data_IF_900492563253
#
_entry.id   IF_900492563253
#
_cell.length_a   1.000
_cell.length_b   1.000
_cell.length_c   1.000
_cell.angle_alpha   90.00
_cell.angle_beta   90.00
_cell.angle_gamma   90.00
#
_symmetry.space_group_name_H-M   'P 1'
#
loop_
_entity.id
_entity.type
_entity.pdbx_description
1 polymer ?
#
# COMPACT_ATOMS: atom_id res chain seq x y z
N UNK A 1 -3.86 -10.87 -45.01
CA UNK A 1 -4.32 -10.98 -44.16
C UNK A 1 -4.88 -10.38 -42.68
N UNK A 2 -6.31 -9.66 -42.52
CA UNK A 2 -6.43 -8.80 -41.41
C UNK A 2 -6.39 -9.89 -40.22
N UNK A 3 -5.99 -8.69 -39.25
CA UNK A 3 -5.80 -9.36 -37.93
C UNK A 3 -7.10 -9.23 -37.04
N UNK A 4 -7.39 -10.33 -36.47
CA UNK A 4 -9.29 -10.29 -35.94
C UNK A 4 -8.64 -9.38 -34.46
N UNK A 5 -9.63 -8.18 -34.54
CA UNK A 5 -9.60 -7.37 -33.53
C UNK A 5 -9.23 -8.07 -32.13
N UNK A 6 -8.29 -7.83 -31.21
CA UNK A 6 -8.11 -8.52 -29.96
C UNK A 6 -9.48 -8.38 -29.25
N UNK A 7 -9.79 -9.47 -28.20
CA UNK A 7 -11.22 -9.38 -27.37
C UNK A 7 -10.88 -7.95 -26.43
N UNK A 8 -11.93 -7.71 -25.76
CA UNK A 8 -11.88 -6.48 -24.77
C UNK A 8 -11.05 -7.59 -23.43
N UNK A 9 -11.36 -9.09 -23.24
CA UNK A 9 -10.56 -9.58 -22.44
C UNK A 9 -9.18 -9.69 -22.36
N UNK A 10 -8.74 -9.87 -23.86
CA UNK A 10 -7.21 -10.51 -23.83
C UNK A 10 -6.54 -9.38 -23.71
N UNK A 11 -6.81 -8.11 -24.27
CA UNK A 11 -5.78 -6.90 -24.22
C UNK A 11 -6.22 -6.38 -22.52
N UNK A 12 -7.09 -7.08 -21.58
CA UNK A 12 -7.15 -6.29 -20.36
C UNK A 12 -5.90 -7.58 -19.53
N UNK A 13 -5.78 -8.98 -19.82
CA UNK A 13 -4.42 -9.79 -19.25
C UNK A 13 -3.61 -8.88 -19.58
N UNK A 14 -2.75 -8.79 -20.91
CA UNK A 14 -2.08 -7.86 -21.71
C UNK A 14 -1.69 -6.66 -20.49
N UNK A 15 -2.77 -6.04 -20.12
CA UNK A 15 -2.49 -4.37 -19.48
C UNK A 15 -2.28 -5.59 -17.61
N UNK A 16 -2.59 -6.47 -17.47
CA UNK A 16 -2.53 -7.03 -16.00
C UNK A 16 -1.39 -7.56 -15.83
N UNK A 17 -0.37 -8.28 -16.99
CA UNK A 17 1.09 -8.30 -17.42
C UNK A 17 2.10 -7.31 -17.08
N UNK A 18 1.49 -6.55 -17.36
CA UNK A 18 2.22 -4.92 -17.53
C UNK A 18 2.43 -4.65 -16.19
N UNK A 19 1.29 -4.48 -15.31
CA UNK A 19 1.04 -3.89 -14.05
C UNK A 19 1.74 -4.90 -13.06
N UNK A 20 2.15 -5.95 -13.32
CA UNK A 20 2.65 -6.93 -12.27
C UNK A 20 4.21 -6.88 -12.20
N UNK A 21 4.41 -6.45 -13.64
CA UNK A 21 5.89 -6.12 -13.68
C UNK A 21 6.39 -4.70 -12.63
N UNK A 22 5.46 -3.95 -12.56
CA UNK A 22 5.84 -2.95 -11.43
C UNK A 22 5.72 -3.30 -9.94
N UNK A 23 6.96 -2.86 -9.14
CA UNK A 23 7.29 -3.66 -8.09
C UNK A 23 5.78 -3.13 -6.98
N UNK A 24 5.75 -4.18 -5.86
CA UNK A 24 5.30 -3.77 -4.64
C UNK A 24 5.41 -2.72 -3.71
N UNK A 25 6.90 -2.12 -3.63
CA UNK A 25 7.13 -1.52 -2.67
C UNK A 25 7.31 0.08 -3.97
N UNK A 26 6.58 0.65 -5.31
CA UNK A 26 6.37 1.66 -5.79
C UNK A 26 5.35 1.85 -6.43
N UNK A 27 4.36 2.08 -4.66
CA UNK A 27 2.83 2.39 -4.99
C UNK A 27 2.76 3.30 -5.98
N UNK A 28 3.53 4.33 -5.87
CA UNK A 28 3.32 5.86 -7.29
C UNK A 28 3.11 5.35 -8.54
N UNK A 29 4.52 4.44 -8.77
CA UNK A 29 3.64 4.11 -10.65
C UNK A 29 2.59 3.13 -10.57
N UNK A 30 1.65 2.83 -9.42
CA UNK A 30 0.29 2.09 -9.42
C UNK A 30 -0.50 2.82 -9.62
N UNK A 31 -0.23 4.32 -8.64
CA UNK A 31 -0.97 5.52 -8.87
C UNK A 31 -1.13 6.05 -10.42
N UNK A 32 0.09 5.82 -10.80
CA UNK A 32 0.15 6.90 -12.11
C UNK A 32 -0.32 6.18 -13.23
N UNK A 33 -0.49 4.76 -13.19
CA UNK A 33 -0.75 3.82 -14.07
C UNK A 33 -2.53 4.08 -14.25
N UNK A 34 -3.23 4.74 -13.18
CA UNK A 34 -4.67 4.73 -12.94
C UNK A 34 -4.60 6.15 -14.28
N UNK A 35 -4.10 6.95 -14.14
CA UNK A 35 -4.19 8.25 -15.45
C UNK A 35 -3.92 7.69 -16.43
N UNK A 36 -3.36 6.75 -17.20
CA UNK A 36 -3.33 6.40 -18.32
C UNK A 36 -4.17 6.40 -19.26
N UNK A 37 -5.34 5.49 -18.76
CA UNK A 37 -6.45 6.02 -19.57
C UNK A 37 -7.79 4.89 -18.57
N UNK A 38 -8.78 4.89 -19.14
CA UNK A 38 -10.28 4.61 -17.86
C UNK A 38 -9.81 3.27 -17.66
N UNK A 39 -8.80 2.11 -18.82
CA UNK A 39 -9.19 0.98 -18.90
C UNK A 39 -8.47 -0.09 -17.82
N UNK A 40 -6.95 0.86 -17.52
CA UNK A 40 -5.92 0.40 -16.71
C UNK A 40 -6.85 0.62 -15.09
N UNK A 41 -7.52 1.95 -15.18
CA UNK A 41 -7.92 2.89 -14.14
C UNK A 41 -9.28 1.38 -13.24
N UNK A 42 -9.46 1.08 -14.45
CA UNK A 42 -11.05 0.12 -13.83
C UNK A 42 -10.02 -1.47 -13.46
N UNK A 43 -9.07 -1.99 -14.04
CA UNK A 43 -8.36 -3.18 -13.70
C UNK A 43 -7.42 -2.90 -12.16
N UNK A 44 -7.22 -2.10 -12.25
CA UNK A 44 -6.41 -1.37 -10.79
C UNK A 44 -7.61 -0.83 -9.36
N UNK A 45 -8.66 -0.93 -9.99
CA UNK A 45 -9.55 -0.79 -9.13
C UNK A 45 -10.46 -2.06 -8.81
N UNK A 46 -10.04 -3.26 -9.39
CA UNK A 46 -10.29 -4.81 -9.29
C UNK A 46 -10.07 -5.78 -8.24
N UNK A 47 -11.02 -5.60 -7.71
CA UNK A 47 -10.59 -6.55 -6.18
C UNK A 47 -9.48 -8.29 -6.60
N UNK A 48 -10.23 -8.85 -7.73
CA UNK A 48 -9.57 -10.02 -8.11
C UNK A 48 -8.16 -9.24 -8.54
N UNK A 49 -8.01 -7.99 -9.38
CA UNK A 49 -6.53 -7.89 -9.50
C UNK A 49 -5.56 -7.44 -8.31
N UNK A 50 -6.43 -7.04 -7.29
CA UNK A 50 -5.73 -6.98 -6.14
C UNK A 50 -5.53 -8.35 -5.20
N UNK A 51 -6.04 -9.15 -5.83
CA UNK A 51 -6.01 -10.88 -5.23
C UNK A 51 -4.73 -11.34 -5.66
N UNK A 52 -4.60 -11.26 -7.22
CA UNK A 52 -3.38 -12.00 -8.05
C UNK A 52 -2.18 -10.93 -8.25
N UNK A 53 -2.06 -9.98 -8.01
CA UNK A 53 -0.61 -9.23 -7.86
C UNK A 53 -0.32 -9.52 -6.40
N UNK A 54 -1.25 -9.70 -5.52
CA UNK A 54 -0.51 -10.30 -3.69
C UNK A 54 0.08 -11.34 -4.36
N UNK A 55 -0.48 -12.53 -4.96
CA UNK A 55 -0.28 -13.69 -5.08
C UNK A 55 1.23 -13.88 -5.83
N UNK A 56 1.24 -13.12 -7.14
CA UNK A 56 2.17 -12.73 -7.89
C UNK A 56 3.49 -12.36 -7.32
N UNK A 57 3.44 -11.42 -6.41
CA UNK A 57 4.83 -10.67 -5.42
C UNK A 57 4.91 -11.28 -4.26
N UNK A 58 3.48 -12.36 -3.84
CA UNK A 58 4.06 -13.24 -2.58
C UNK A 58 3.87 -12.41 -1.03
N UNK A 59 5.08 -11.63 -0.86
CA UNK A 59 5.32 -10.91 0.05
C UNK A 59 4.42 -9.12 0.14
N UNK A 60 3.69 -8.90 1.10
CA UNK A 60 3.23 -7.52 0.63
C UNK A 60 4.29 -6.96 0.88
N UNK A 61 3.92 -5.76 0.46
CA UNK A 61 5.25 -4.07 0.59
C UNK A 61 5.31 -3.69 1.93
N UNK A 62 6.45 -4.06 2.63
CA UNK A 62 6.43 -3.59 4.12
C UNK A 62 6.41 -1.98 3.45
N UNK A 63 5.54 -1.23 3.84
CA UNK A 63 5.33 0.27 3.91
C UNK A 63 5.94 1.06 5.05
N UNK A 64 6.59 0.50 6.10
CA UNK A 64 7.56 0.90 6.64
C UNK A 64 6.98 0.22 8.71
N UNK A 65 8.47 0.75 9.34
CA UNK A 65 8.52 0.69 10.74
C UNK A 65 7.77 1.00 11.39
N UNK A 66 7.17 0.65 12.67
CA UNK A 66 6.54 1.45 13.61
C UNK A 66 7.72 1.20 15.13
N UNK A 67 7.81 2.29 15.71
CA UNK A 67 8.38 2.46 16.69
C UNK A 67 7.81 3.63 18.01
N UNK A 68 8.21 3.04 18.88
CA UNK A 68 8.05 4.07 20.00
C UNK A 68 9.32 5.08 20.29
N UNK A 69 9.49 5.86 20.01
CA UNK A 69 10.72 6.93 20.23
C UNK A 69 11.08 7.09 21.27
N UNK A 70 10.63 6.98 22.68
CA UNK A 70 11.38 6.53 24.26
C UNK A 70 9.33 6.64 24.73
N UNK A 71 10.04 6.10 26.20
CA UNK A 71 8.91 5.80 27.75
C UNK A 71 8.36 7.51 27.65
N UNK A 72 9.32 8.32 27.46
CA UNK A 72 9.13 9.41 28.03
C UNK A 72 8.19 10.39 27.62
N UNK A 73 8.46 10.39 26.32
CA UNK A 73 7.67 11.21 24.96
C UNK A 73 6.59 10.73 24.85
N UNK A 74 6.25 9.31 24.20
CA UNK A 74 4.94 8.80 24.41
C UNK A 74 4.53 8.93 22.84
N UNK A 75 5.29 8.61 22.00
CA UNK A 75 5.53 8.73 20.41
C UNK A 75 5.76 7.83 19.76
N UNK A 76 4.11 7.14 19.47
CA UNK A 76 4.31 6.39 18.24
C UNK A 76 4.78 6.95 16.93
N UNK A 77 6.07 6.50 16.32
CA UNK A 77 6.46 6.43 15.02
C UNK A 77 6.28 5.06 13.94
N UNK A 78 6.14 5.95 13.47
CA UNK A 78 5.77 5.40 11.54
C UNK A 78 7.34 6.14 10.75
N UNK A 79 8.32 4.73 10.56
CA UNK A 79 9.58 5.26 9.93
C UNK A 79 8.81 4.11 8.47
N UNK A 80 8.48 5.35 7.14
CA UNK A 80 8.65 4.55 5.98
C UNK A 80 9.98 3.91 5.27
N UNK A 81 9.47 2.99 5.13
CA UNK A 81 10.44 1.88 3.89
C UNK A 81 10.30 1.82 2.60
N UNK A 82 8.96 2.66 2.00
CA UNK A 82 9.11 2.94 0.76
C UNK A 82 9.05 4.43 0.54
N UNK A 83 8.97 5.13 -0.87
CA UNK A 83 8.49 6.84 -1.03
C UNK A 83 7.19 6.67 -0.71
N UNK A 84 6.57 5.97 -0.12
CA UNK A 84 5.61 6.77 0.81
C UNK A 84 5.37 7.22 1.72
N UNK A 85 4.37 8.25 2.19
CA UNK A 85 5.08 9.17 3.17
C UNK A 85 3.65 9.41 3.59
N UNK A 86 3.34 8.96 5.01
CA UNK A 86 1.94 8.97 5.93
C UNK A 86 2.18 10.33 6.61
N UNK A 87 1.11 10.67 6.58
CA UNK A 87 0.65 12.26 7.51
C UNK A 87 0.62 11.96 8.63
N UNK A 88 0.23 10.85 9.28
CA UNK A 88 0.66 10.34 10.61
C UNK A 88 1.59 9.66 10.79
N UNK A 89 2.54 10.38 10.36
CA UNK A 89 4.83 9.40 10.65
C UNK A 89 4.93 9.78 12.06
N UNK A 90 3.61 10.73 13.02
CA UNK A 90 3.94 10.66 14.43
C UNK A 90 2.79 10.79 14.99
N UNK A 91 2.30 10.09 16.16
CA UNK A 91 0.91 9.95 16.83
C UNK A 91 1.70 10.22 18.70
N UNK A 92 1.08 11.31 19.28
CA UNK A 92 1.80 11.89 20.45
C UNK A 92 0.59 10.99 21.60
N UNK A 93 0.93 10.98 22.71
CA UNK A 93 0.07 10.35 23.76
C UNK A 93 -0.36 8.61 23.11
N UNK A 94 0.50 8.37 22.56
CA UNK A 94 0.14 7.11 22.08
C UNK A 94 1.48 6.05 21.76
N UNK A 95 1.76 4.92 22.60
CA UNK A 95 2.42 3.90 22.33
C UNK A 95 1.83 2.96 21.54
N UNK A 96 2.60 2.06 20.30
CA UNK A 96 2.82 0.92 19.29
C UNK A 96 2.51 0.12 20.69
N UNK A 97 1.40 -1.01 21.05
CA UNK A 97 1.46 -2.37 21.55
C UNK A 97 1.53 -3.04 20.94
N UNK A 98 1.22 -3.40 20.01
CA UNK A 98 1.00 -4.45 18.90
C UNK A 98 0.98 -4.09 17.22
N UNK A 99 1.36 -5.13 16.57
CA UNK A 99 1.13 -4.55 14.91
C UNK A 99 0.88 -6.27 14.30
N UNK A 100 0.13 -6.61 13.26
CA UNK A 100 -0.25 -7.62 12.55
C UNK A 100 -1.30 -7.51 11.72
N UNK A 101 -0.87 -8.16 10.61
CA UNK A 101 -2.02 -7.90 8.90
C UNK A 101 -2.46 -6.64 8.59
N UNK A 102 -1.29 -5.79 8.99
CA UNK A 102 -1.39 -4.31 8.63
C UNK A 102 -2.00 -3.23 9.02
N UNK A 103 -2.57 -3.71 10.71
CA UNK A 103 -2.99 -3.10 11.58
C UNK A 103 -2.17 -3.21 13.10
N UNK A 104 -2.75 -1.78 13.37
CA UNK A 104 -1.08 -1.42 14.68
C UNK A 104 -2.49 -1.25 15.82
N UNK A 105 -2.29 -1.58 16.77
CA UNK A 105 -3.06 -1.31 18.37
C UNK A 105 -1.78 -0.62 19.20
N UNK A 106 -2.91 0.60 19.31
CA UNK A 106 -1.99 2.01 19.92
C UNK A 106 -2.54 2.01 21.21
N UNK A 107 -2.07 2.27 22.66
CA UNK A 107 -2.58 2.50 23.55
C UNK A 107 -2.46 3.93 23.78
N UNK A 108 -3.71 4.80 24.63
CA UNK A 108 -3.53 5.96 24.99
C UNK A 108 -3.07 6.21 25.93
N UNK A 109 -1.92 7.20 25.99
CA UNK A 109 -1.47 7.45 27.38
C UNK A 109 -2.62 8.65 28.55
N UNK A 110 -3.03 8.48 29.26
CA UNK A 110 -3.80 9.49 29.71
C UNK A 110 -3.13 10.79 30.45
N UNK A 111 -3.17 11.93 30.00
CA UNK A 111 -2.69 12.99 30.03
C UNK A 111 -2.78 13.11 31.68
N UNK A 112 -1.87 13.02 32.54
CA UNK A 112 -1.98 13.47 33.44
C UNK A 112 -2.05 14.57 34.09
N UNK A 113 -3.49 15.24 34.36
CA UNK A 113 -3.45 16.77 35.48
C UNK A 113 -2.56 16.68 36.06
N UNK A 114 -1.73 18.43 35.45
CA UNK A 114 -1.01 18.74 36.76
C UNK A 114 -2.01 19.47 37.84
#
# INVERSE_FOLDING_TARGET
MMAAPASPLLLDELVEEVLFRIPPDDPMSLIRATLVCKRWRRILRDHGFHHRFREFHRAPPMLGVLCNSSYITYRARFMPTSSFRSPHAIIRNMIVAYARHGRVLLHSIPQGQG
#
